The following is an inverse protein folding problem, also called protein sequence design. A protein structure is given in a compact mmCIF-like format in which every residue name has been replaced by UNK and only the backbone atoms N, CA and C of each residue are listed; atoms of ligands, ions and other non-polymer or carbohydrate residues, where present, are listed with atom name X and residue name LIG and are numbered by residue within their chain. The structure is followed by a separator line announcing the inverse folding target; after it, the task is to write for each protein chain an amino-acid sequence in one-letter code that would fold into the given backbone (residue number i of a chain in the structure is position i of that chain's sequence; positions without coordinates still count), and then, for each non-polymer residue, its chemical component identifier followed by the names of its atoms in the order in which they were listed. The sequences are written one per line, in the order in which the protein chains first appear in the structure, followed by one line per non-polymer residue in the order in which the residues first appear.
data_IF_019444801080
#
_entry.id   IF_019444801080
#
_cell.length_a   1.000
_cell.length_b   1.000
_cell.length_c   1.000
_cell.angle_alpha   90.00
_cell.angle_beta   90.00
_cell.angle_gamma   90.00
#
_symmetry.space_group_name_H-M   'P 1'
#
loop_
_entity.id
_entity.type
_entity.pdbx_description
1 polymer ?
#
# COMPACT_ATOMS: atom_id res chain seq x y z
N UNK A 1 -1.48 10.05 -8.92
CA UNK A 1 -0.89 8.57 -8.87
C UNK A 1 -1.95 7.42 -8.53
N UNK A 2 -2.30 6.40 -9.26
CA UNK A 2 -3.68 6.31 -8.47
C UNK A 2 -3.31 4.19 -9.54
N UNK A 3 -1.91 3.85 -8.99
CA UNK A 3 -2.02 2.69 -9.78
C UNK A 3 -2.13 1.80 -8.57
N UNK A 4 -1.78 0.26 -9.41
CA UNK A 4 -1.55 -0.78 -8.09
C UNK A 4 -0.01 -1.47 -7.82
N UNK A 5 0.23 -0.16 -6.77
CA UNK A 5 1.98 -0.01 -6.51
C UNK A 5 2.32 -0.57 -4.73
N UNK A 6 3.36 -1.57 -4.75
CA UNK A 6 3.97 -1.57 -3.12
C UNK A 6 5.29 -0.56 -3.49
N UNK A 7 5.19 0.64 -2.67
CA UNK A 7 6.24 1.47 -2.82
C UNK A 7 6.86 1.37 -1.11
N UNK A 8 8.48 1.13 -1.32
CA UNK A 8 8.96 1.29 -0.21
C UNK A 8 10.02 2.38 0.00
N UNK A 9 9.99 3.19 0.67
CA UNK A 9 10.98 4.28 1.39
C UNK A 9 11.91 3.67 1.95
N UNK A 10 13.39 3.52 1.84
CA UNK A 10 14.38 3.65 2.68
C UNK A 10 15.63 5.04 2.34
N UNK A 11 15.31 5.02 4.08
CA UNK A 11 15.80 6.34 4.05
C UNK A 11 17.33 6.24 4.88
N UNK A 12 18.72 7.22 4.32
CA UNK A 12 19.44 7.26 4.90
C UNK A 12 19.85 7.85 6.13
N UNK A 13 19.82 6.69 7.65
CA UNK A 13 19.67 7.53 9.05
C UNK A 13 20.98 8.20 9.66
N UNK A 14 22.11 8.15 8.64
CA UNK A 14 23.21 8.50 9.15
C UNK A 14 23.69 9.85 8.83
N UNK A 15 24.75 10.19 9.89
CA UNK A 15 25.40 11.36 9.88
C UNK A 15 25.58 12.40 9.19
N UNK A 16 25.39 11.93 7.59
CA UNK A 16 26.19 12.22 6.28
C UNK A 16 24.72 13.45 5.89
N UNK A 17 23.90 12.97 6.50
CA UNK A 17 22.61 14.42 6.96
C UNK A 17 22.83 14.75 8.02
N UNK A 18 22.34 16.51 8.07
CA UNK A 18 22.69 16.46 9.16
C UNK A 18 20.91 16.72 9.86
N UNK A 19 20.67 16.86 10.96
CA UNK A 19 19.08 16.82 11.60
C UNK A 19 17.94 17.57 10.66
N UNK A 20 18.79 18.62 10.23
CA UNK A 20 17.52 19.79 9.45
C UNK A 20 17.36 19.27 8.10
N UNK A 21 18.38 18.67 7.01
CA UNK A 21 18.34 17.69 6.05
C UNK A 21 17.36 16.66 6.36
N UNK A 22 17.78 15.84 7.27
CA UNK A 22 16.79 15.16 7.69
C UNK A 22 15.21 15.29 7.75
N UNK A 23 15.12 16.55 8.27
CA UNK A 23 13.60 16.90 8.27
C UNK A 23 12.97 17.33 6.67
N UNK A 24 13.82 17.85 5.91
CA UNK A 24 13.33 18.13 4.34
C UNK A 24 13.60 16.65 3.62
N UNK A 25 14.14 15.80 4.20
CA UNK A 25 13.95 14.30 3.53
C UNK A 25 12.76 14.23 3.86
N UNK A 26 12.63 14.28 5.14
CA UNK A 26 11.05 13.52 5.85
C UNK A 26 10.25 14.54 4.62
N UNK A 27 10.05 15.25 4.50
CA UNK A 27 9.20 16.60 3.99
C UNK A 27 8.64 16.16 2.75
N UNK A 28 9.77 15.91 2.31
CA UNK A 28 10.01 14.87 0.87
C UNK A 28 9.61 13.50 0.72
N UNK A 29 9.04 13.06 1.83
CA UNK A 29 8.61 11.67 1.63
C UNK A 29 7.22 11.56 1.17
N UNK A 30 7.15 12.71 2.79
CA UNK A 30 5.53 13.10 2.88
C UNK A 30 4.66 13.90 1.62
N UNK A 31 5.70 14.37 1.22
CA UNK A 31 4.66 15.14 -0.39
C UNK A 31 5.22 14.39 -1.17
N UNK A 32 6.01 13.35 -1.69
CA UNK A 32 5.64 12.42 -2.49
C UNK A 32 4.09 11.09 -2.31
N UNK A 33 3.82 10.79 -0.90
CA UNK A 33 2.70 10.34 -0.46
C UNK A 33 1.22 11.46 -0.23
N UNK A 34 1.69 12.17 -0.25
CA UNK A 34 0.62 13.25 -0.89
C UNK A 34 -0.10 12.69 -2.06
N UNK A 35 0.65 12.87 -2.57
CA UNK A 35 0.48 12.61 -4.39
C UNK A 35 -0.25 10.79 -5.03
N UNK A 36 -0.06 10.48 -3.90
CA UNK A 36 -0.17 8.91 -3.96
C UNK A 36 -1.74 8.17 -3.54
N UNK A 37 -2.47 7.83 -4.19
CA UNK A 37 -3.57 7.17 -3.95
C UNK A 37 -3.31 6.16 -2.94
N UNK A 38 -3.23 6.16 -1.71
CA UNK A 38 -2.78 5.21 -0.73
C UNK A 38 -3.60 4.57 0.04
N UNK A 39 -4.05 3.07 -0.37
CA UNK A 39 -4.70 2.53 -0.24
C UNK A 39 -4.22 0.70 -0.25
N UNK A 40 -4.88 -0.30 0.77
CA UNK A 40 -4.73 -1.52 0.32
C UNK A 40 -4.90 -1.88 -1.16
N UNK A 41 -5.68 -1.72 -1.54
CA UNK A 41 -6.09 -1.56 -3.13
C UNK A 41 -5.47 -0.82 -4.12
N UNK A 42 -4.64 -0.30 -4.01
CA UNK A 42 -4.14 0.68 -5.07
C UNK A 42 -2.58 0.90 -4.62
N UNK A 43 -2.01 2.09 -3.77
CA UNK A 43 -0.91 2.22 -3.49
C UNK A 43 -1.00 2.00 -1.76
N UNK A 44 0.04 0.66 -1.63
CA UNK A 44 1.03 0.38 -0.46
C UNK A 44 2.44 1.38 -0.17
N UNK A 45 2.09 1.92 0.79
CA UNK A 45 4.02 2.30 1.56
C UNK A 45 4.57 1.45 2.67
N UNK A 46 5.42 1.32 2.35
CA UNK A 46 6.21 1.28 3.46
C UNK A 46 7.44 2.19 4.01
N UNK A 47 7.85 2.24 5.31
CA UNK A 47 8.45 3.48 5.22
C UNK A 47 9.97 2.73 6.64
N UNK A 48 11.26 3.02 6.03
CA UNK A 48 12.04 2.02 6.74
C UNK A 48 13.43 3.20 6.84
N UNK A 49 13.86 3.41 8.02
CA UNK A 49 15.36 4.17 8.07
C UNK A 49 16.29 3.10 8.63
N UNK A 50 17.24 3.83 7.82
CA UNK A 50 18.46 2.59 7.84
C UNK A 50 19.66 3.34 8.32
N UNK A 51 20.47 2.74 9.59
CA UNK A 51 21.96 3.17 9.80
C UNK A 51 22.91 1.71 10.00
N UNK A 52 23.18 1.25 11.07
CA UNK A 52 23.94 -0.22 11.44
C UNK A 52 22.84 -1.43 11.65
N UNK A 53 21.73 -1.03 11.22
CA UNK A 53 20.57 -1.63 11.40
C UNK A 53 19.58 -1.22 10.30
N UNK A 54 18.01 -1.63 10.43
CA UNK A 54 16.97 -0.93 10.18
C UNK A 54 15.78 -1.17 10.98
N UNK A 55 15.16 0.15 10.95
CA UNK A 55 13.62 0.59 11.23
C UNK A 55 12.52 0.88 10.87
N UNK A 56 11.88 -0.28 11.02
CA UNK A 56 10.37 -0.14 10.31
C UNK A 56 9.31 0.86 11.09
N UNK A 57 8.98 1.72 10.57
CA UNK A 57 7.59 2.64 10.84
C UNK A 57 6.51 2.48 10.15
N UNK A 58 6.93 1.93 8.64
CA UNK A 58 5.31 1.76 8.46
C UNK A 58 5.30 0.47 7.41
N UNK A 59 4.49 -0.36 7.53
CA UNK A 59 4.38 -1.81 7.08
C UNK A 59 3.65 -1.47 5.47
N UNK A 60 3.57 -2.09 4.74
CA UNK A 60 2.94 -2.67 3.61
C UNK A 60 0.79 -2.90 4.04
N UNK A 61 0.54 -3.82 5.27
CA UNK A 61 -0.34 -4.19 5.71
C UNK A 61 -0.63 -3.33 6.60
N UNK A 62 -0.61 -2.10 7.16
CA UNK A 62 -0.79 -1.43 7.96
C UNK A 62 -2.14 -0.30 7.82
N UNK A 63 -3.44 -0.75 7.97
CA UNK A 63 -4.36 -0.08 7.85
C UNK A 63 -4.64 0.84 8.12
N UNK A 64 -4.22 1.84 8.24
CA UNK A 64 -4.40 3.35 8.48
C UNK A 64 -4.68 4.38 8.03
N UNK A 65 -5.27 5.52 7.94
CA UNK A 65 -5.71 6.75 6.82
C UNK A 65 -4.97 7.12 6.45
N UNK A 66 -4.25 7.52 5.23
CA UNK A 66 -3.37 8.25 4.71
C UNK A 66 -2.23 9.46 5.47
N UNK A 67 -3.35 10.07 6.03
CA UNK A 67 -3.25 11.24 7.02
C UNK A 67 -2.33 10.61 8.23
N UNK A 68 -2.50 9.30 9.01
CA UNK A 68 -1.62 8.91 9.99
C UNK A 68 -0.76 8.03 9.59
N UNK A 69 -0.65 7.42 8.38
CA UNK A 69 0.31 7.42 7.67
C UNK A 69 1.09 8.58 7.46
N UNK A 70 1.12 9.50 6.91
CA UNK A 70 1.96 11.05 6.39
C UNK A 70 2.59 11.52 7.77
N UNK A 71 1.78 11.20 9.08
CA UNK A 71 2.23 11.95 10.49
C UNK A 71 3.41 11.01 10.97
N UNK A 72 3.33 9.75 10.51
CA UNK A 72 4.08 8.89 11.01
C UNK A 72 5.45 9.27 10.48
N UNK A 73 5.19 9.28 9.29
CA UNK A 73 6.48 9.80 7.80
C UNK A 73 7.31 10.89 8.55
N UNK A 74 6.51 11.90 8.52
CA UNK A 74 7.00 13.35 9.46
C UNK A 74 7.61 12.98 10.80
N UNK A 75 7.38 12.20 11.37
CA UNK A 75 8.23 11.68 12.79
C UNK A 75 9.20 11.06 13.26
N UNK A 76 9.35 10.39 11.87
CA UNK A 76 10.61 9.37 11.61
C UNK A 76 11.84 10.27 12.14
N UNK A 77 12.30 9.60 13.01
CA UNK A 77 13.53 10.07 14.29
C UNK A 77 14.60 10.12 13.31
N UNK A 78 15.44 11.60 13.31
CA UNK A 78 17.04 10.97 12.83
C UNK A 78 17.87 10.70 14.27
N UNK A 79 18.67 9.34 13.57
CA UNK A 79 19.33 8.87 14.04
C UNK A 79 20.86 9.43 14.11
N UNK A 80 21.19 10.11 13.21
CA UNK A 80 22.69 10.60 12.37
C UNK A 80 23.83 9.79 13.15
N UNK A 81 23.59 8.51 12.45
CA UNK A 81 24.65 7.49 12.94
C UNK A 81 25.71 7.30 12.38
N UNK A 82 26.92 7.01 12.47
CA UNK A 82 28.01 6.80 11.74
C UNK A 82 28.32 5.79 10.72
N UNK A 83 27.49 4.96 10.91
CA UNK A 83 27.17 4.13 9.74
C UNK A 83 25.54 4.02 9.12
N UNK A 84 25.80 4.03 7.95
CA UNK A 84 24.67 3.57 7.50
C UNK A 84 23.96 2.65 6.20
N UNK A 85 23.83 1.24 6.34
CA UNK A 85 24.21 -0.22 5.67
C UNK A 85 23.59 -0.06 4.76
N UNK A 86 23.28 -0.07 3.43
CA UNK A 86 22.54 -0.46 2.28
C UNK A 86 23.24 -1.63 1.63
N UNK A 87 23.67 -2.63 1.98
CA UNK A 87 23.53 -4.16 2.36
C UNK A 87 22.57 -4.64 3.26
N UNK A 88 22.56 -3.84 4.35
CA UNK A 88 21.35 -4.70 5.64
C UNK A 88 20.30 -4.19 5.39
N UNK A 89 19.92 -3.07 4.77
CA UNK A 89 18.10 -2.37 4.52
C UNK A 89 17.97 -3.00 3.19
N UNK A 90 18.93 -3.41 2.29
CA UNK A 90 18.13 -3.99 1.22
C UNK A 90 18.29 -5.98 1.22
N UNK A 91 19.02 -5.97 2.26
CA UNK A 91 18.88 -7.16 2.86
C UNK A 91 17.31 -7.81 3.74
N UNK A 92 17.27 -6.63 4.22
CA UNK A 92 15.55 -6.39 5.30
C UNK A 92 14.66 -6.51 4.30
N UNK A 93 15.29 -5.80 3.27
CA UNK A 93 13.67 -5.46 2.01
C UNK A 93 13.55 -6.92 1.37
N UNK A 94 14.42 -7.54 1.10
CA UNK A 94 14.17 -8.55 -0.01
C UNK A 94 13.80 -9.73 1.35
N UNK A 95 13.77 -10.23 2.99
CA UNK A 95 13.12 -11.04 3.37
C UNK A 95 12.82 -10.87 4.43
N UNK A 96 11.96 -9.29 4.83
CA UNK A 96 11.00 -8.96 5.11
C UNK A 96 9.80 -8.44 4.70
N UNK A 97 10.33 -7.26 4.07
CA UNK A 97 9.52 -6.77 3.31
C UNK A 97 8.54 -7.63 2.35
N UNK A 98 9.55 -8.03 1.45
CA UNK A 98 8.95 -8.78 0.21
C UNK A 98 9.43 -9.99 0.34
N UNK A 99 9.17 -10.27 1.34
CA UNK A 99 9.22 -11.67 1.99
C UNK A 99 8.36 -12.92 1.29
N UNK A 100 7.27 -12.53 1.09
CA UNK A 100 6.25 -13.22 0.36
C UNK A 100 5.71 -12.18 -0.46
N UNK A 101 5.21 -12.45 -2.30
CA UNK A 101 4.42 -12.26 -2.95
C UNK A 101 2.78 -12.49 -2.58
N UNK A 102 2.27 -11.38 -2.10
CA UNK A 102 1.04 -11.27 -1.52
C UNK A 102 0.11 -10.89 -2.13
N UNK A 103 0.34 -9.49 -3.51
CA UNK A 103 -0.19 -9.13 -4.48
C UNK A 103 0.82 -8.71 -5.79
N UNK A 104 0.38 -10.48 -6.36
CA UNK A 104 1.15 -10.18 -7.78
C UNK A 104 0.69 -9.29 -8.78
N UNK A 105 -0.46 -9.09 -8.87
CA UNK A 105 -1.20 -7.49 -9.66
C UNK A 105 -0.17 -6.15 -9.65
N UNK A 106 0.44 -6.10 -8.58
CA UNK A 106 1.04 -4.73 -8.17
C UNK A 106 2.77 -4.97 -8.44
N UNK A 107 3.30 -3.61 -9.09
CA UNK A 107 4.51 -3.64 -8.91
C UNK A 107 5.00 -3.41 -7.27
N UNK A 108 6.68 -3.63 -7.56
CA UNK A 108 7.17 -3.45 -5.99
C UNK A 108 8.44 -2.85 -6.64
N UNK A 109 8.46 -1.68 -5.95
CA UNK A 109 9.41 -0.52 -6.20
C UNK A 109 10.25 -0.23 -4.50
N UNK A 110 11.11 0.05 -4.44
CA UNK A 110 11.90 0.52 -3.31
C UNK A 110 12.85 1.55 -3.96
N UNK A 111 11.97 3.07 -3.07
CA UNK A 111 12.95 4.00 -3.68
C UNK A 111 13.86 4.33 -2.58
N UNK A 112 15.15 3.88 -3.17
CA UNK A 112 16.52 4.19 -2.07
C UNK A 112 17.02 5.42 -1.74
N UNK A 113 16.60 6.14 -0.45
CA UNK A 113 17.31 7.31 -0.48
C UNK A 113 18.75 7.44 0.35
N UNK A 114 19.59 7.84 -0.48
CA UNK A 114 21.54 7.49 0.43
C UNK A 114 21.95 9.15 0.21
N UNK A 115 22.34 8.69 1.18
CA UNK A 115 24.01 10.51 1.53
C UNK A 115 25.26 9.82 1.87
N UNK A 116 25.21 8.43 2.18
CA UNK A 116 26.78 7.87 2.54
C UNK A 116 27.30 6.71 2.30
N UNK A 117 28.32 6.06 2.30
CA UNK A 117 28.97 4.92 1.67
C UNK A 117 28.96 3.99 3.29
N UNK A 118 28.75 3.03 3.27
CA UNK A 118 28.40 1.81 4.11
C UNK A 118 30.17 1.45 4.19
N UNK A 119 30.86 0.46 5.44
CA UNK A 119 32.13 0.34 5.54
C UNK A 119 32.63 -1.26 4.27
N UNK A 120 33.22 -1.36 3.67
CA UNK A 120 33.52 -2.57 3.20
C UNK A 120 33.39 -3.49 3.56
N UNK A 121 33.33 -3.49 4.67
CA UNK A 121 33.03 -5.09 5.61
C UNK A 121 31.51 -5.79 5.15
N UNK A 122 30.91 -4.87 5.49
CA UNK A 122 29.37 -5.08 5.25
C UNK A 122 29.34 -5.34 4.11
N UNK A 123 29.35 -4.23 3.01
CA UNK A 123 29.31 -4.76 1.43
C UNK A 123 29.04 -6.04 0.76
N UNK A 124 29.83 -7.22 1.64
CA UNK A 124 30.35 -8.38 1.00
C UNK A 124 29.35 -9.44 -0.02
N UNK A 125 27.93 -9.46 0.56
CA UNK A 125 26.73 -9.82 0.21
C UNK A 125 25.53 -8.55 -0.97
N UNK A 126 26.10 -7.57 -0.98
CA UNK A 126 25.31 -6.08 -1.86
C UNK A 126 24.94 -7.28 -2.95
N UNK A 127 25.65 -7.38 -3.87
CA UNK A 127 25.39 -8.10 -4.87
C UNK A 127 24.30 -9.09 -4.82
N UNK A 128 24.59 -10.10 -3.99
CA UNK A 128 23.42 -10.99 -3.92
C UNK A 128 22.19 -10.29 -3.23
N UNK A 129 21.83 -9.31 -2.71
CA UNK A 129 20.76 -8.21 -2.50
C UNK A 129 19.90 -8.05 -3.13
N UNK A 130 20.66 -7.07 -3.86
CA UNK A 130 20.35 -6.98 -5.26
C UNK A 130 20.03 -7.88 -6.25
N UNK A 131 20.44 -8.74 -6.84
CA UNK A 131 20.43 -9.80 -7.51
C UNK A 131 18.81 -10.47 -7.22
N UNK A 132 18.43 -10.55 -5.73
CA UNK A 132 17.49 -11.31 -5.05
C UNK A 132 16.44 -10.44 -5.64
N UNK A 133 16.90 -9.39 -4.83
CA UNK A 133 15.58 -7.99 -5.54
C UNK A 133 14.73 -8.47 -6.55
N UNK A 134 16.27 -8.09 -7.75
CA UNK A 134 15.36 -8.17 -9.01
C UNK A 134 14.77 -10.04 -9.31
N UNK A 135 15.15 -11.38 -8.79
CA UNK A 135 14.68 -12.60 -8.97
C UNK A 135 13.37 -11.85 -8.60
N UNK A 136 13.00 -11.15 -7.98
CA UNK A 136 11.80 -11.14 -6.95
C UNK A 136 11.01 -10.05 -7.76
N UNK A 137 11.58 -9.30 -8.88
CA UNK A 137 10.77 -8.08 -9.60
C UNK A 137 10.61 -6.75 -8.64
N UNK A 138 11.75 -7.04 -8.01
CA UNK A 138 11.85 -5.63 -7.29
C UNK A 138 12.44 -4.72 -8.14
N UNK A 139 11.99 -3.37 -8.55
CA UNK A 139 12.78 -2.22 -8.88
C UNK A 139 13.16 -1.60 -7.89
N UNK A 140 14.59 -1.51 -8.08
CA UNK A 140 15.53 -0.48 -6.80
C UNK A 140 15.76 0.84 -7.74
N UNK A 141 15.02 1.82 -7.55
CA UNK A 141 15.24 3.49 -7.57
C UNK A 141 16.53 4.53 -6.77
N UNK A 142 18.19 4.62 -7.21
CA UNK A 142 18.74 5.23 -5.73
C UNK A 142 18.03 6.51 -6.10
N UNK A 143 18.01 7.22 -4.98
CA UNK A 143 18.03 8.74 -5.01
C UNK A 143 19.48 8.93 -4.08
N UNK A 144 20.54 9.61 -5.18
CA UNK A 144 21.76 9.41 -4.52
C UNK A 144 21.97 10.69 -4.42
N UNK A 145 21.91 11.37 -2.92
CA UNK A 145 22.47 12.87 -2.31
C UNK A 145 23.62 13.06 -1.45
N UNK A 146 24.16 14.64 -2.64
CA UNK A 146 25.46 14.92 -1.97
C UNK A 146 26.97 13.98 -2.45
N UNK A 147 27.94 13.97 -2.28
CA UNK A 147 29.31 13.62 -2.33
C UNK A 147 29.83 11.97 -1.98
N UNK A 148 29.43 11.97 -0.64
CA UNK A 148 28.88 11.10 -0.03
C UNK A 148 28.82 9.57 -0.27
N UNK A 149 28.51 9.65 -1.17
CA UNK A 149 27.43 7.81 -1.58
C UNK A 149 28.57 7.03 -2.12
N UNK A 150 27.98 5.90 -2.12
CA UNK A 150 29.43 4.90 -2.63
C UNK A 150 28.59 4.68 -4.39
N UNK A 151 28.84 5.27 -5.02
CA UNK A 151 29.07 5.42 -6.65
C UNK A 151 29.02 3.90 -7.09
N UNK A 152 29.89 3.24 -6.66
CA UNK A 152 30.27 1.69 -7.41
C UNK A 152 28.84 0.89 -6.91
N UNK A 153 28.57 0.66 -5.56
CA UNK A 153 27.27 0.54 -5.33
C UNK A 153 25.68 0.57 -6.20
N UNK A 154 25.82 1.91 -6.32
CA UNK A 154 24.26 2.68 -6.92
C UNK A 154 24.58 2.54 -8.34
N UNK A 155 25.86 2.27 -9.38
CA UNK A 155 25.78 1.77 -10.71
C UNK A 155 25.45 0.05 -10.58
N UNK A 156 25.58 -0.96 -9.81
CA UNK A 156 25.71 -2.15 -9.73
C UNK A 156 24.31 -2.06 -9.52
N UNK A 157 23.17 -1.59 -9.03
CA UNK A 157 21.86 -1.34 -8.64
C UNK A 157 21.99 -1.31 -10.36
N UNK A 158 21.75 0.22 -10.61
CA UNK A 158 21.50 0.61 -11.93
C UNK A 158 21.53 -0.57 -13.29
N UNK A 159 22.84 -1.49 -13.25
CA UNK A 159 22.91 -2.35 -13.56
C UNK A 159 22.17 -3.87 -13.81
N UNK A 160 21.45 -3.78 -12.87
CA UNK A 160 20.78 -5.03 -12.86
C UNK A 160 19.13 -4.68 -13.35
N UNK A 161 18.61 -4.08 -13.67
CA UNK A 161 17.72 -3.94 -14.63
C UNK A 161 17.42 -2.39 -15.06
N UNK A 162 16.66 -2.16 -16.26
CA UNK A 162 16.39 -0.87 -17.08
C UNK A 162 15.74 -0.26 -16.28
N UNK A 163 15.13 -0.70 -15.47
CA UNK A 163 13.86 0.41 -14.58
C UNK A 163 15.06 0.80 -13.57
N UNK A 164 15.80 0.60 -12.96
CA UNK A 164 16.96 0.97 -12.01
C UNK A 164 17.46 2.54 -12.02
N UNK A 165 16.23 3.14 -13.02
CA UNK A 165 17.13 4.48 -12.58
C UNK A 165 17.51 5.05 -11.84
N UNK A 166 18.82 5.48 -11.50
CA UNK A 166 19.17 6.92 -10.88
C UNK A 166 18.86 7.95 -10.70
N UNK A 167 18.33 8.72 -9.41
CA UNK A 167 18.29 10.57 -9.43
C UNK A 167 19.78 10.65 -8.82
N UNK A 168 20.21 11.81 -9.22
CA UNK A 168 21.73 12.18 -8.88
C UNK A 168 20.92 13.51 -8.40
N UNK A 169 21.60 13.98 -7.04
CA UNK A 169 20.84 15.12 -6.51
C UNK A 169 22.40 15.39 -5.79
N UNK A 170 22.68 17.19 -5.85
CA UNK A 170 23.78 17.43 -4.69
C UNK A 170 23.53 17.51 -3.16
N UNK A 171 22.37 18.13 -3.41
CA UNK A 171 21.93 18.90 -1.74
C UNK A 171 20.28 17.79 -1.62
N UNK A 172 19.54 18.04 -0.64
CA UNK A 172 18.40 17.77 0.02
C UNK A 172 17.31 18.71 -0.30
N UNK A 173 18.07 20.09 -1.38
CA UNK A 173 17.02 21.29 -1.40
C UNK A 173 16.22 21.15 -2.96
N UNK A 174 17.35 20.06 -3.43
CA UNK A 174 17.06 19.84 -5.46
C UNK A 174 15.58 18.71 -4.88
N UNK A 175 15.56 17.99 -3.69
CA UNK A 175 14.80 16.78 -3.64
C UNK A 175 13.13 17.57 -3.85
N UNK A 176 12.56 18.46 -3.93
CA UNK A 176 11.33 18.96 -4.76
C UNK A 176 11.06 19.30 -5.48
N UNK A 177 12.13 19.97 -6.60
CA UNK A 177 12.51 20.10 -7.95
C UNK A 177 12.43 18.58 -8.62
N UNK A 178 13.28 17.53 -8.39
CA UNK A 178 12.83 16.34 -8.15
C UNK A 178 11.38 15.35 -8.25
N UNK A 179 10.91 15.81 -7.10
CA UNK A 179 9.36 14.89 -6.74
C UNK A 179 8.55 14.65 -7.95
N UNK A 180 8.15 15.34 -8.17
CA UNK A 180 7.30 15.07 -9.59
C UNK A 180 7.95 14.39 -10.34
N UNK A 181 9.02 14.60 -11.27
CA UNK A 181 9.74 13.59 -12.12
C UNK A 181 9.94 11.89 -11.23
N UNK A 182 9.67 12.13 -10.08
CA UNK A 182 10.18 11.14 -9.96
C UNK A 182 9.03 9.94 -9.17
N UNK A 183 7.82 11.11 -9.09
CA UNK A 183 6.53 10.56 -8.93
C UNK A 183 5.89 9.95 -10.49
N UNK A 184 6.25 10.37 -11.25
CA UNK A 184 5.83 10.47 -12.85
C UNK A 184 6.72 8.57 -13.41
N UNK A 185 7.55 8.88 -12.91
CA UNK A 185 8.49 7.17 -13.35
C UNK A 185 8.23 6.59 -12.83
N UNK A 186 7.82 6.24 -11.01
CA UNK A 186 7.55 5.29 -10.52
C UNK A 186 5.60 4.80 -10.55
N UNK A 187 5.17 5.54 -11.23
CA UNK A 187 4.01 5.08 -11.60
C UNK A 187 3.63 5.03 -12.89
N UNK A 188 4.97 5.05 -13.82
CA UNK A 188 5.01 4.50 -15.35
C UNK A 188 5.18 3.23 -15.27
N UNK A 189 5.57 2.57 -14.22
CA UNK A 189 5.97 1.57 -14.05
C UNK A 189 4.99 0.46 -13.61
N UNK A 190 3.95 1.33 -13.01
CA UNK A 190 2.68 0.32 -11.98
C UNK A 190 1.75 0.11 -13.19
N UNK A 191 0.88 -0.79 -13.16
CA UNK A 191 0.04 -1.59 -14.02
C UNK A 191 -1.00 -0.64 -13.14
N UNK A 192 -2.13 -0.12 -14.41
CA UNK A 192 -3.58 0.05 -13.87
C UNK A 192 -4.43 -0.90 -13.07
N UNK A 193 -5.07 -0.26 -12.39
CA UNK A 193 -5.85 -0.80 -11.84
C UNK A 193 -7.13 -1.25 -12.22
N UNK A 194 -7.84 -2.75 -13.15
CA UNK A 194 -8.67 -2.84 -13.93
C UNK A 194 -10.14 -1.69 -13.77
N UNK A 195 -10.70 -1.70 -14.42
CA UNK A 195 -11.93 -0.54 -14.72
C UNK A 195 -12.74 -1.11 -13.80
N UNK A 196 -13.51 -0.30 -13.13
CA UNK A 196 -14.82 -0.53 -12.42
C UNK A 196 -15.72 -1.30 -12.99
N UNK A 197 -16.00 -2.08 -12.90
CA UNK A 197 -16.81 -3.31 -13.23
C UNK A 197 -18.38 -2.88 -13.27
N UNK A 198 -18.88 -1.82 -14.84
CA UNK A 198 -20.01 -1.42 -14.99
C UNK A 198 -21.02 -2.09 -14.25
N UNK A 199 -22.00 -1.18 -13.60
CA UNK A 199 -23.17 -2.10 -13.35
C UNK A 199 -24.10 -2.05 -14.21
N UNK A 200 -24.79 -3.37 -14.71
CA UNK A 200 -25.34 -3.59 -16.00
C UNK A 200 -26.68 -2.84 -15.69
N UNK A 201 -26.68 -2.23 -17.04
CA UNK A 201 -27.74 -0.98 -17.37
C UNK A 201 -29.22 -1.84 -17.02
N UNK A 202 -29.65 -1.15 -16.01
CA UNK A 202 -31.45 -1.53 -16.07
C UNK A 202 -31.99 -1.18 -16.86
N UNK A 203 -32.72 -2.59 -17.52
CA UNK A 203 -33.23 -2.74 -18.52
C UNK A 203 -34.73 -1.80 -18.18
N UNK A 204 -34.97 -0.89 -18.79
CA UNK A 204 -36.23 -0.20 -18.77
C UNK A 204 -37.74 -1.08 -18.80
N UNK A 205 -38.35 -1.43 -17.82
CA UNK A 205 -39.27 -2.26 -17.86
C UNK A 205 -40.76 -1.61 -18.72
N UNK A 206 -41.36 -2.04 -19.78
CA UNK A 206 -42.54 -1.39 -20.58
C UNK A 206 -43.33 -2.70 -19.57
N UNK A 207 -44.22 -2.06 -19.34
CA UNK A 207 -45.53 -2.86 -18.93
C UNK A 207 -46.44 -2.82 -20.09
N UNK A 208 -46.55 -4.37 -20.08
CA UNK A 208 -47.85 -4.94 -21.06
C UNK A 208 -48.78 -5.66 -20.00
N UNK A 209 -50.17 -5.89 -20.50
CA UNK A 209 -50.71 -7.10 -19.66
C UNK A 209 -50.55 -8.19 -19.72
N UNK A 210 -50.71 -8.82 -18.67
CA UNK A 210 -50.64 -10.32 -18.18
C UNK A 210 -51.72 -11.42 -19.15
N UNK A 211 -51.24 -12.31 -19.45
CA UNK A 211 -51.95 -13.32 -19.93
C UNK A 211 -50.99 -14.64 -20.84
N UNK A 212 -50.96 -15.52 -20.02
CA UNK A 212 -50.27 -17.31 -20.46
C UNK A 212 -48.74 -17.44 -20.21
N UNK A 213 -48.54 -18.76 -19.87
CA UNK A 213 -47.25 -19.01 -19.25
C UNK A 213 -46.39 -20.36 -20.20
N UNK A 214 -45.33 -19.98 -20.47
CA UNK A 214 -44.77 -20.68 -20.79
C UNK A 214 -43.24 -21.20 -20.12
N UNK A 215 -42.49 -22.17 -20.12
CA UNK A 215 -40.91 -21.81 -19.14
C UNK A 215 -40.49 -21.52 -20.22
N UNK A 216 -39.61 -20.56 -19.70
CA UNK A 216 -39.04 -19.40 -20.18
C UNK A 216 -37.25 -19.86 -19.61
N UNK A 217 -36.46 -19.20 -20.63
CA UNK A 217 -35.04 -19.95 -20.17
C UNK A 217 -34.49 -19.54 -18.88
N UNK A 218 -34.06 -20.44 -17.95
CA UNK A 218 -33.17 -20.21 -17.13
C UNK A 218 -32.36 -18.99 -16.75
N UNK A 219 -32.64 -17.84 -16.15
CA UNK A 219 -31.77 -16.99 -15.48
C UNK A 219 -30.59 -17.78 -15.18
N UNK A 220 -29.69 -17.01 -14.95
CA UNK A 220 -28.08 -17.69 -14.08
C UNK A 220 -28.93 -16.80 -12.84
N UNK A 221 -28.80 -17.99 -12.43
CA UNK A 221 -29.34 -17.06 -10.23
C UNK A 221 -27.64 -16.53 -10.13
N UNK A 222 -28.10 -15.56 -9.90
CA UNK A 222 -27.18 -14.57 -9.40
C UNK A 222 -27.28 -14.69 -7.70
N UNK A 223 -26.60 -15.30 -6.84
CA UNK A 223 -25.89 -15.36 -5.85
C UNK A 223 -25.19 -14.41 -5.39
N UNK A 224 -25.93 -13.46 -4.26
CA UNK A 224 -25.73 -12.34 -3.98
C UNK A 224 -25.14 -12.30 -2.27
N UNK A 225 -24.33 -12.11 -1.93
CA UNK A 225 -23.51 -11.32 -0.16
C UNK A 225 -23.99 -10.49 -0.08
N UNK A 226 -25.16 -10.36 0.82
CA UNK A 226 -25.00 -9.27 1.81
C UNK A 226 -24.57 -9.38 3.38
N UNK A 227 -23.89 -7.91 3.57
CA UNK A 227 -23.40 -7.72 5.09
C UNK A 227 -24.16 -7.08 5.69
N UNK A 228 -24.89 -7.56 6.58
CA UNK A 228 -25.48 -6.24 7.36
C UNK A 228 -24.56 -5.88 9.03
N UNK A 229 -24.01 -4.92 9.45
CA UNK A 229 -23.32 -4.12 10.58
C UNK A 229 -24.37 -3.70 11.23
N UNK A 230 -24.42 -3.93 12.03
CA UNK A 230 -25.03 -3.31 13.10
C UNK A 230 -24.15 -2.79 14.55
N UNK A 231 -24.24 -1.42 14.84
CA UNK A 231 -24.22 -0.95 16.25
C UNK A 231 -24.80 -1.40 17.45
N UNK A 232 -23.82 -1.66 18.21
CA UNK A 232 -24.23 -2.36 19.81
C UNK A 232 -23.36 -1.66 21.01
N UNK A 233 -23.11 -0.06 20.58
CA UNK A 233 -22.22 0.59 21.83
C UNK A 233 -23.40 0.46 22.66
N UNK A 234 -22.61 0.77 23.80
CA UNK A 234 -23.46 1.44 25.26
C UNK A 234 -24.41 2.54 24.82
N UNK A 235 -23.58 3.86 23.75
CA UNK A 235 -23.89 5.13 23.57
C UNK A 235 -25.25 4.98 22.63
N UNK A 236 -25.30 3.63 21.88
CA UNK A 236 -26.11 3.57 20.85
C UNK A 236 -27.18 3.18 22.01
N UNK A 237 -27.24 2.04 22.73
CA UNK A 237 -28.85 2.33 23.75
C UNK A 237 -29.14 1.03 23.61
N UNK A 238 -30.37 0.12 24.18
CA UNK A 238 -30.37 -0.76 24.09
C UNK A 238 -31.87 -0.83 22.97
N UNK A 239 -32.85 0.05 23.26
CA UNK A 239 -33.91 0.61 22.81
C UNK A 239 -33.70 0.73 21.26
N UNK A 240 -32.45 1.68 20.59
CA UNK A 240 -32.55 1.77 19.29
C UNK A 240 -31.96 0.82 18.35
N UNK A 241 -30.93 -0.53 19.48
CA UNK A 241 -30.60 -1.36 18.97
C UNK A 241 -31.69 -2.38 18.78
N UNK A 242 -32.98 -2.39 19.67
CA UNK A 242 -34.39 -3.52 19.27
C UNK A 242 -34.47 -2.74 18.12
N UNK A 243 -34.56 -1.67 18.11
CA UNK A 243 -35.42 -0.82 16.46
C UNK A 243 -34.76 -1.47 15.33
N UNK A 244 -33.63 -1.53 15.54
CA UNK A 244 -32.51 -1.75 14.17
C UNK A 244 -32.49 -3.28 13.94
N UNK A 245 -32.86 -4.12 14.88
CA UNK A 245 -33.31 -5.51 15.06
C UNK A 245 -34.06 -5.88 14.27
N UNK A 246 -35.24 -5.37 14.59
CA UNK A 246 -36.32 -5.74 14.41
C UNK A 246 -36.46 -5.35 12.88
N UNK A 247 -36.17 -4.09 12.56
CA UNK A 247 -36.16 -3.20 10.99
C UNK A 247 -35.18 -4.56 10.42
N UNK A 248 -34.05 -5.18 10.80
CA UNK A 248 -33.42 -6.20 9.83
C UNK A 248 -33.70 -7.52 9.43
N UNK A 249 -34.55 -7.59 10.35
CA UNK A 249 -36.09 -8.64 10.70
C UNK A 249 -36.51 -8.80 9.58
N UNK A 250 -37.53 -8.01 9.85
CA UNK A 250 -38.29 -7.23 8.03
C UNK A 250 -37.74 -7.12 7.27
N UNK A 251 -36.15 -6.24 6.68
CA UNK A 251 -35.65 -6.94 5.58
C UNK A 251 -35.29 -7.91 5.26
N UNK A 252 -34.88 -9.05 6.02
CA UNK A 252 -33.82 -10.27 5.75
C UNK A 252 -35.44 -10.74 5.32
N UNK A 253 -36.39 -10.86 5.99
CA UNK A 253 -37.81 -11.34 5.80
C UNK A 253 -38.12 -11.42 4.01
N UNK A 254 -38.01 -10.22 3.41
CA UNK A 254 -38.01 -9.57 1.98
C UNK A 254 -37.31 -10.40 1.03
N UNK A 255 -36.07 -10.74 1.75
CA UNK A 255 -35.02 -11.62 0.48
C UNK A 255 -35.07 -13.01 0.92
N UNK A 256 -34.91 -13.14 -0.88
CA UNK A 256 -35.21 -14.71 -1.26
C UNK A 256 -33.44 -15.29 -0.47
N UNK A 257 -33.39 -15.58 0.52
CA UNK A 257 -32.41 -16.13 1.02
C UNK A 257 -31.99 -17.57 1.05
N UNK A 258 -31.32 -18.26 0.63
CA UNK A 258 -30.63 -19.04 0.42
C UNK A 258 -29.40 -19.87 -0.72
N UNK A 259 -29.10 -21.41 -0.50
CA UNK A 259 -27.82 -21.62 -0.84
C UNK A 259 -27.19 -21.31 -2.41
N UNK A 260 -28.21 -20.84 -3.38
CA UNK A 260 -28.17 -20.66 -4.62
C UNK A 260 -28.74 -19.22 -4.79
N UNK A 261 -29.30 -18.61 -4.04
CA UNK A 261 -29.54 -17.45 -3.71
C UNK A 261 -29.07 -15.97 -2.95
N UNK A 262 -29.52 -15.44 -2.08
CA UNK A 262 -29.00 -14.31 -1.33
C UNK A 262 -28.30 -15.29 0.20
N UNK A 263 -27.05 -15.06 0.24
CA UNK A 263 -26.74 -15.24 1.37
C UNK A 263 -26.22 -13.63 2.37
N UNK A 264 -26.46 -13.96 3.16
CA UNK A 264 -26.41 -13.13 4.32
C UNK A 264 -25.22 -13.33 5.84
N UNK A 265 -24.58 -12.25 5.85
CA UNK A 265 -24.24 -12.12 6.89
C UNK A 265 -24.38 -11.20 8.11
N UNK A 266 -24.54 -11.39 9.43
CA UNK A 266 -25.06 -10.18 9.96
C UNK A 266 -23.60 -10.02 11.20
N UNK A 267 -23.05 -8.77 11.62
CA UNK A 267 -21.95 -8.29 12.29
C UNK A 267 -22.41 -7.38 12.86
N UNK A 268 -22.25 -7.55 14.17
CA UNK A 268 -22.48 -6.06 15.51
C UNK A 268 -21.33 -5.68 15.79
N UNK A 269 -21.10 -4.41 15.94
CA UNK A 269 -19.98 -3.84 16.35
C UNK A 269 -20.05 -2.64 17.85
N UNK A 270 -19.23 -2.72 18.47
CA UNK A 270 -18.89 -2.14 19.64
C UNK A 270 -17.01 -1.79 19.34
N UNK A 271 -16.84 -2.05 21.08
CA UNK A 271 -15.57 -1.85 21.17
C UNK A 271 -14.99 -3.20 20.45
N UNK A 272 -15.19 -3.84 19.89
CA UNK A 272 -15.02 -5.05 19.19
C UNK A 272 -16.06 -5.49 18.28
N UNK A 273 -15.09 -6.21 16.91
CA UNK A 273 -16.46 -6.58 16.09
C UNK A 273 -16.57 -8.29 16.06
N UNK A 274 -18.17 -8.37 16.26
CA UNK A 274 -18.58 -9.80 16.35
C UNK A 274 -19.30 -10.06 15.07
N UNK A 275 -19.08 -11.34 14.76
CA UNK A 275 -20.34 -12.23 13.86
C UNK A 275 -20.75 -12.92 14.82
N UNK A 276 -22.37 -12.11 14.55
CA UNK A 276 -23.65 -12.51 14.81
C UNK A 276 -24.19 -14.27 14.43
N UNK A 277 -23.99 -13.70 12.85
CA UNK A 277 -24.79 -14.64 11.75
C UNK A 277 -23.78 -15.06 10.50
N UNK A 278 -23.79 -16.36 10.16
CA UNK A 278 -22.86 -16.15 8.60
C UNK A 278 -24.18 -17.11 8.18
N UNK A 279 -24.77 -16.92 6.75
CA UNK A 279 -24.99 -17.77 5.92
C UNK A 279 -23.71 -18.67 5.57
#
# INVERSE_FOLDING_TARGET
CSKLLDLAFLLDGSSKLSEAEFEVLKAFVVSIMERLHISQKRIRVALIEYHDGSHSYIEFKDRKRPSDLRRIAGQVRYVGSNVASTSEVLKYTLFQVFSKTDRPEASRIVLLVTASQEPPQMSRNFARYVQGLKKKKVIVIPVTIGPHVNIKQIQLIEKQAPENKVFKLNSVDELEQRRDEIISYLCDLAPEPPPPTQPPKAAQVTVGPQGTMLPGPTRPSMVLDVVFVLEGSDKFGETNFNWSRQFLEEVIQQMDVGQDSIHVTVLQYSNVVRVEYTF
#
